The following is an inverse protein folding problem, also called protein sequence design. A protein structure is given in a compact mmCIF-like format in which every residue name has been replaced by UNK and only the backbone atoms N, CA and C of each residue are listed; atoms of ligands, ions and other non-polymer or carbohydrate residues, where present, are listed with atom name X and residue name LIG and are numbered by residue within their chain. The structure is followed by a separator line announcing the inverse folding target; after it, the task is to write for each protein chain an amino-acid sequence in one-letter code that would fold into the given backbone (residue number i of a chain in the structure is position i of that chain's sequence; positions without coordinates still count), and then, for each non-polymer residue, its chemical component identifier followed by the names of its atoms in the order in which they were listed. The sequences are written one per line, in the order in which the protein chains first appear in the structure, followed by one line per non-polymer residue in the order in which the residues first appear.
data_IF_304999201780
#
_entry.id   IF_304999201780
#
_cell.length_a   1.000
_cell.length_b   1.000
_cell.length_c   1.000
_cell.angle_alpha   90.00
_cell.angle_beta   90.00
_cell.angle_gamma   90.00
#
_symmetry.space_group_name_H-M   'P 1'
#
loop_
_entity.id
_entity.type
_entity.pdbx_description
1 polymer ?
#
# COMPACT_ATOMS: atom_id res chain seq x y z
N UNK A 1 -0.96 -7.44 12.15
CA UNK A 1 -1.34 -6.04 13.49
C UNK A 1 0.42 -5.44 12.47
N UNK A 2 0.77 -3.84 12.39
CA UNK A 2 1.30 -2.99 11.70
C UNK A 2 3.07 -3.16 12.41
N UNK A 3 3.59 -3.27 11.43
CA UNK A 3 5.01 -3.83 12.18
C UNK A 3 5.61 -1.96 13.49
N UNK A 4 6.13 -2.37 14.25
CA UNK A 4 6.17 -1.39 15.37
C UNK A 4 7.64 -1.31 15.01
N UNK A 5 8.84 -1.19 13.99
CA UNK A 5 9.93 -1.08 13.93
C UNK A 5 10.29 -0.47 12.88
N UNK A 6 12.03 -0.36 12.46
CA UNK A 6 12.59 -0.31 11.29
C UNK A 6 11.52 -0.93 10.09
N UNK A 7 10.69 -0.74 9.51
CA UNK A 7 9.85 -1.00 7.98
C UNK A 7 10.12 -0.59 6.61
N UNK A 8 10.95 -1.67 5.67
CA UNK A 8 11.39 -1.46 4.29
C UNK A 8 10.18 -1.45 3.27
N UNK A 9 9.17 -0.46 3.93
CA UNK A 9 7.45 -0.70 3.20
C UNK A 9 6.45 -0.01 3.97
N UNK A 10 5.25 -0.24 3.82
CA UNK A 10 4.41 0.74 4.52
C UNK A 10 3.48 -1.18 4.82
N UNK A 11 2.38 -0.55 6.14
CA UNK A 11 1.39 -1.31 6.25
C UNK A 11 0.03 -1.30 5.91
N UNK A 12 -0.53 -1.97 5.35
CA UNK A 12 -2.19 -1.57 5.03
C UNK A 12 -2.89 -2.49 5.93
N UNK A 13 -4.24 -1.33 6.49
CA UNK A 13 -5.25 -2.31 7.05
C UNK A 13 -6.49 -1.99 6.04
N UNK A 14 -7.14 -3.19 5.53
CA UNK A 14 -8.19 -3.26 5.15
C UNK A 14 -9.71 -3.42 5.59
N UNK A 15 -10.32 -2.71 6.12
CA UNK A 15 -11.44 -2.59 6.11
C UNK A 15 -12.49 -4.05 6.04
N UNK A 16 -12.69 -5.09 7.03
CA UNK A 16 -13.30 -6.15 6.56
C UNK A 16 -14.72 -5.89 5.90
N UNK A 17 -15.95 -4.98 5.66
CA UNK A 17 -16.66 -4.24 5.17
C UNK A 17 -16.41 -3.84 3.83
N UNK A 18 -15.38 -3.71 3.30
CA UNK A 18 -14.65 -3.84 1.87
C UNK A 18 -14.86 -4.92 1.03
N UNK A 19 -16.13 -5.14 -0.32
CA UNK A 19 -16.21 -6.04 -0.95
C UNK A 19 -15.48 -5.80 -2.31
N UNK A 20 -15.00 -7.20 -2.91
CA UNK A 20 -14.33 -7.65 -4.01
C UNK A 20 -12.94 -7.96 -3.77
N UNK A 21 -12.22 -8.66 -4.65
CA UNK A 21 -11.38 -8.92 -4.66
C UNK A 21 -10.22 -7.56 -5.26
N UNK A 22 -9.47 -6.75 -4.27
CA UNK A 22 -8.44 -5.61 -4.42
C UNK A 22 -7.05 -6.32 -4.43
N UNK A 23 -6.32 -5.48 -5.29
CA UNK A 23 -4.83 -5.36 -5.34
C UNK A 23 -4.39 -3.95 -5.03
N UNK A 24 -3.14 -4.03 -4.67
CA UNK A 24 -2.32 -3.25 -4.89
C UNK A 24 -1.19 -2.54 -5.75
N UNK A 25 -1.01 -1.72 -6.53
CA UNK A 25 -0.27 -1.90 -7.65
C UNK A 25 0.75 -0.87 -6.79
N UNK A 26 1.97 -1.20 -6.66
CA UNK A 26 3.14 -0.22 -6.03
C UNK A 26 4.15 0.27 -7.21
N UNK A 27 4.06 1.57 -7.12
CA UNK A 27 5.25 2.26 -7.89
C UNK A 27 6.24 2.88 -7.16
N UNK A 28 7.49 2.50 -7.44
CA UNK A 28 8.70 2.74 -6.42
C UNK A 28 9.01 4.17 -7.18
N UNK A 29 9.43 5.39 -6.60
CA UNK A 29 10.14 6.03 -6.86
C UNK A 29 11.39 6.71 -7.35
N UNK A 30 12.19 5.55 -6.41
CA UNK A 30 13.86 4.65 -6.94
C UNK A 30 13.90 3.57 -7.05
N UNK A 31 14.74 3.78 -8.95
CA UNK A 31 14.16 2.98 -9.76
C UNK A 31 13.36 1.83 -10.30
N UNK A 32 12.09 2.75 -10.63
CA UNK A 32 10.63 2.51 -10.91
C UNK A 32 9.92 1.63 -11.12
N UNK A 33 10.83 0.42 -9.95
CA UNK A 33 9.47 -0.45 -9.88
C UNK A 33 8.30 -0.74 -10.14
N UNK A 34 7.53 -1.35 -10.85
CA UNK A 34 6.06 -1.11 -10.77
C UNK A 34 5.12 -2.95 -11.03
N UNK A 35 5.12 -2.97 -8.98
CA UNK A 35 4.35 -4.62 -9.21
C UNK A 35 3.08 -4.16 -8.39
N UNK A 36 2.23 -5.49 -7.98
CA UNK A 36 1.27 -5.99 -7.51
C UNK A 36 0.76 -6.89 -6.49
N UNK A 37 0.10 -6.18 -5.84
CA UNK A 37 -0.12 -7.22 -4.30
C UNK A 37 -1.12 -7.36 -4.16
N UNK A 38 -1.70 -8.79 -3.60
CA UNK A 38 -3.18 -9.28 -3.49
C UNK A 38 -3.08 -8.85 -2.30
N UNK A 39 -4.27 -7.92 -1.68
CA UNK A 39 -4.86 -7.52 -0.96
C UNK A 39 -6.10 -8.60 -0.25
N UNK A 40 -5.78 -8.73 1.25
CA UNK A 40 -6.51 -9.32 2.20
C UNK A 40 -7.19 -8.63 3.29
N UNK A 41 -8.17 -8.95 3.40
CA UNK A 41 -8.59 -7.99 4.78
C UNK A 41 -7.99 -8.29 5.97
N UNK A 42 -8.14 -7.21 6.53
CA UNK A 42 -6.99 -6.53 7.81
C UNK A 42 -5.54 -5.97 7.42
N UNK A 43 -4.83 -7.09 8.42
CA UNK A 43 -2.93 -6.05 7.85
C UNK A 43 -2.62 -6.80 7.13
N UNK A 44 -2.13 -5.84 5.94
CA UNK A 44 -1.21 -6.11 5.07
C UNK A 44 0.16 -5.48 4.94
N UNK A 45 1.24 -6.42 4.78
CA UNK A 45 2.35 -5.82 4.56
C UNK A 45 3.09 -5.98 3.23
N UNK A 46 3.30 -4.33 2.81
CA UNK A 46 3.37 -3.94 1.72
C UNK A 46 5.05 -3.75 1.73
N UNK A 47 5.91 -4.26 1.34
CA UNK A 47 7.43 -4.52 1.06
C UNK A 47 7.51 -3.39 -0.17
N UNK A 48 8.67 -2.36 0.60
CA UNK A 48 8.96 -1.70 -0.75
C UNK A 48 10.44 -2.15 -1.65
N UNK A 49 10.38 -2.37 -2.67
CA UNK A 49 10.90 -3.10 -3.74
C UNK A 49 11.85 -1.81 -3.71
N UNK A 50 13.48 -1.76 -3.54
CA UNK A 50 14.76 -0.66 -4.05
C UNK A 50 15.55 -1.16 -3.93
N UNK A 51 16.79 -0.85 -4.82
CA UNK A 51 18.43 -1.08 -4.65
C UNK A 51 19.04 0.09 -3.83
N UNK A 52 18.32 0.76 -3.21
CA UNK A 52 19.14 1.55 -2.09
C UNK A 52 17.86 2.84 -1.68
N UNK A 53 17.75 2.61 -0.08
CA UNK A 53 17.12 3.98 0.92
C UNK A 53 16.53 5.16 0.57
N UNK A 54 18.04 5.80 -0.80
CA UNK A 54 18.00 7.31 -0.93
C UNK A 54 16.72 7.09 -2.04
N UNK A 55 15.37 8.41 -1.75
CA UNK A 55 14.50 8.00 -2.54
C UNK A 55 13.48 6.98 -2.62
N UNK A 56 13.76 6.49 -1.17
CA UNK A 56 12.67 5.48 -1.30
C UNK A 56 11.36 5.85 -0.86
N UNK A 57 10.42 4.96 -1.75
CA UNK A 57 8.69 5.62 -1.54
C UNK A 57 8.22 4.84 -2.58
N UNK A 58 6.95 5.01 -2.58
CA UNK A 58 5.80 4.32 -3.93
C UNK A 58 4.85 5.48 -4.00
N UNK A 59 3.75 5.55 -4.85
CA UNK A 59 3.04 5.71 -5.51
C UNK A 59 1.91 4.68 -5.08
N UNK A 60 0.52 4.00 -4.65
CA UNK A 60 -0.09 2.99 -4.73
C UNK A 60 -1.21 3.77 -4.89
N UNK A 61 -1.82 2.19 -6.00
CA UNK A 61 -3.11 2.53 -6.65
C UNK A 61 -3.68 0.96 -6.15
N UNK A 62 -4.71 1.52 -5.84
CA UNK A 62 -5.62 0.10 -5.71
C UNK A 62 -6.22 -0.40 -6.63
N UNK A 63 -6.34 -1.62 -7.31
CA UNK A 63 -6.42 -2.11 -8.31
C UNK A 63 -7.94 -3.00 -8.13
N UNK A 64 -8.82 -3.22 -9.05
CA UNK A 64 -9.77 -4.23 -8.61
C UNK A 64 -9.35 -5.87 -8.77
N UNK A 65 -7.96 -6.22 -8.83
CA UNK A 65 -7.02 -7.33 -8.63
C UNK A 65 -6.00 -6.90 -9.67
N UNK A 66 -4.50 -8.18 -9.27
CA UNK A 66 -3.48 -7.70 -9.79
C UNK A 66 -3.50 -8.40 -11.49
N UNK A 67 -4.59 -9.01 -11.58
CA UNK A 67 -4.69 -9.71 -12.70
C UNK A 67 -5.03 -8.68 -14.28
N UNK A 68 -6.65 -8.32 -14.13
CA UNK A 68 -6.90 -6.97 -14.68
C UNK A 68 -6.89 -5.88 -14.46
N UNK A 69 -6.19 -4.92 -13.38
CA UNK A 69 -5.61 -3.67 -13.24
C UNK A 69 -6.42 -2.81 -13.67
N UNK A 70 -7.53 -2.55 -14.08
CA UNK A 70 -8.88 -1.55 -13.35
C UNK A 70 -8.08 -0.95 -12.07
N UNK A 71 -7.68 0.36 -12.26
CA UNK A 71 -7.34 1.17 -11.87
C UNK A 71 -8.54 1.98 -11.31
N UNK A 72 -8.76 2.18 -10.04
CA UNK A 72 -9.22 2.91 -9.06
C UNK A 72 -8.63 4.09 -8.75
N UNK A 73 -9.15 5.34 -9.50
CA UNK A 73 -8.17 6.62 -9.68
C UNK A 73 -8.35 7.59 -8.72
N UNK A 74 -9.23 7.19 -7.85
CA UNK A 74 -9.95 7.69 -6.59
C UNK A 74 -9.23 7.26 -5.63
N UNK A 75 -8.23 6.33 -5.43
CA UNK A 75 -8.05 5.63 -4.21
C UNK A 75 -6.11 5.22 -4.65
N UNK A 76 -5.83 6.53 -5.04
CA UNK A 76 -4.32 6.61 -5.54
C UNK A 76 -3.48 7.77 -4.69
N UNK A 77 -2.25 7.25 -3.96
CA UNK A 77 -1.63 8.40 -3.12
C UNK A 77 -0.26 7.72 -2.94
N UNK A 78 0.83 8.62 -2.41
CA UNK A 78 2.12 8.30 -2.34
C UNK A 78 2.59 7.94 -0.81
N UNK A 79 3.24 6.70 -0.08
CA UNK A 79 4.01 6.45 1.11
C UNK A 79 5.10 6.59 1.13
N UNK A 80 5.53 6.47 2.16
CA UNK A 80 7.09 6.23 2.49
C UNK A 80 7.10 5.21 3.39
N UNK A 81 8.58 4.98 3.92
CA UNK A 81 8.78 3.57 4.41
C UNK A 81 8.35 3.92 5.95
N UNK A 82 8.13 2.66 6.40
CA UNK A 82 7.08 2.85 7.65
C UNK A 82 6.17 3.11 7.93
N UNK A 83 5.46 4.03 7.44
CA UNK A 83 3.68 4.28 7.11
C UNK A 83 3.01 3.32 7.55
N UNK A 84 1.99 4.01 8.14
CA UNK A 84 0.41 3.00 8.52
C UNK A 84 -0.44 3.54 7.91
N UNK A 85 -1.31 2.29 6.95
CA UNK A 85 -2.37 3.41 6.10
C UNK A 85 -3.77 2.45 6.28
N UNK A 86 -4.74 3.04 6.24
CA UNK A 86 -6.05 2.17 6.38
C UNK A 86 -6.82 2.49 5.06
N UNK A 87 -7.57 1.65 4.62
CA UNK A 87 -8.29 1.59 3.14
C UNK A 87 -9.85 1.57 3.93
N UNK A 88 -10.76 2.30 4.10
CA UNK A 88 -11.69 2.19 4.42
C UNK A 88 -12.81 2.65 3.54
N UNK A 89 -14.32 2.10 3.03
CA UNK A 89 -14.82 2.47 2.34
C UNK A 89 -14.57 2.93 1.00
N UNK A 90 -14.67 4.20 0.70
CA UNK A 90 -13.93 4.90 -0.64
C UNK A 90 -12.69 5.70 -0.29
N UNK A 91 -12.19 5.21 0.50
CA UNK A 91 -11.12 6.13 1.02
C UNK A 91 -9.87 5.80 1.60
N UNK A 92 -8.98 6.15 1.35
CA UNK A 92 -7.46 5.95 2.06
C UNK A 92 -6.96 7.02 3.04
N UNK A 93 -6.53 6.58 4.56
CA UNK A 93 -6.36 7.48 5.04
C UNK A 93 -5.29 7.42 5.86
N UNK A 94 -4.12 8.04 6.35
CA UNK A 94 -2.65 7.48 6.89
C UNK A 94 -3.20 7.53 8.20
N UNK A 95 -2.35 6.42 9.01
CA UNK A 95 -2.85 6.13 10.91
C UNK A 95 -1.50 6.77 11.37
N UNK A 96 -1.94 7.72 12.40
CA UNK A 96 -0.58 8.22 13.22
C UNK A 96 -0.15 6.58 14.13
N UNK A 97 1.00 6.85 13.83
CA UNK A 97 2.10 5.53 14.60
C UNK A 97 1.47 5.86 16.38
N UNK A 98 0.96 5.26 16.73
CA UNK A 98 1.20 5.12 18.20
C UNK A 98 1.99 4.95 18.97
N UNK A 99 2.79 6.23 19.36
CA UNK A 99 4.59 6.82 19.65
C UNK A 99 4.56 5.72 20.92
#
# INVERSE_FOLDING_TARGET
MPHSGDWDGFDLYVNPLIEGKHGLRVQTFSHGADYCIPLSHGWNAIPLQHWTRSGSGAKLIVVNNCRQGYLLPKLTWQASPGEVWYLEGAGVYEGHRAS
#
